data_IF_873771488298
#
_entry.id   IF_873771488298
#
_cell.length_a   1.000
_cell.length_b   1.000
_cell.length_c   1.000
_cell.angle_alpha   90.00
_cell.angle_beta   90.00
_cell.angle_gamma   90.00
#
_symmetry.space_group_name_H-M   'P 1'
#
loop_
_entity.id
_entity.type
_entity.pdbx_description
1 polymer ?
#
# COMPACT_ATOMS: atom_id res chain seq x y z
N UNK A 1 -4.09 0.95 4.64
CA UNK A 1 -5.17 0.34 5.19
C UNK A 1 -4.56 -1.49 5.70
N UNK A 2 -5.46 -1.69 6.66
CA UNK A 2 -5.27 -3.44 7.36
C UNK A 2 -5.33 -4.37 6.48
N UNK A 3 -6.61 -3.80 5.79
CA UNK A 3 -7.33 -5.19 4.72
C UNK A 3 -6.51 -4.76 3.06
N UNK A 4 -5.82 -3.92 2.87
CA UNK A 4 -5.25 -3.92 1.79
C UNK A 4 -3.90 -5.39 2.40
N UNK A 5 -3.39 -5.44 3.25
CA UNK A 5 -2.48 -6.15 3.77
C UNK A 5 -3.13 -7.30 3.46
N UNK A 6 -4.17 -7.90 4.18
CA UNK A 6 -5.21 -8.92 4.20
C UNK A 6 -5.46 -9.32 2.75
N UNK A 7 -5.68 -8.44 2.19
CA UNK A 7 -6.27 -8.70 0.24
C UNK A 7 -5.44 -9.39 -0.35
N UNK A 8 -3.70 -8.78 -0.26
CA UNK A 8 -2.57 -9.06 -0.89
C UNK A 8 -2.49 -10.46 0.01
N UNK A 9 -1.99 -10.88 0.86
CA UNK A 9 -1.65 -12.12 1.66
C UNK A 9 -2.67 -13.09 0.90
N UNK A 10 -3.99 -12.36 0.88
CA UNK A 10 -4.84 -14.20 0.18
C UNK A 10 -4.34 -14.08 -0.92
N UNK A 11 -4.21 -13.05 -2.29
CA UNK A 11 -3.60 -13.10 -3.38
C UNK A 11 -2.91 -13.73 -3.11
N UNK A 12 -1.82 -13.80 -2.32
CA UNK A 12 -0.49 -14.45 -2.59
C UNK A 12 -0.51 -16.05 -2.15
N UNK A 13 -1.62 -16.37 -1.35
CA UNK A 13 -1.60 -18.06 -1.11
C UNK A 13 -2.37 -18.16 -2.36
N UNK A 14 -3.17 -17.60 -3.53
CA UNK A 14 -4.23 -18.16 -4.15
C UNK A 14 -3.28 -18.01 -5.63
N UNK A 15 -2.00 -17.87 -5.59
CA UNK A 15 -1.47 -17.79 -6.71
C UNK A 15 -1.64 -16.61 -7.69
N UNK A 16 -2.90 -15.72 -6.88
CA UNK A 16 -3.43 -14.94 -7.74
C UNK A 16 -2.26 -13.42 -7.98
N UNK A 17 -1.74 -12.39 -9.01
CA UNK A 17 -1.33 -11.53 -9.62
C UNK A 17 -2.01 -10.19 -8.30
N UNK A 18 -1.29 -10.06 -7.64
CA UNK A 18 -1.59 -8.55 -6.77
C UNK A 18 -1.47 -7.50 -7.97
N UNK A 19 -2.09 -6.16 -7.92
CA UNK A 19 -1.89 -5.21 -8.67
C UNK A 19 -2.77 -3.92 -7.78
N UNK A 20 -1.80 -3.30 -6.92
CA UNK A 20 -1.63 -2.27 -6.34
C UNK A 20 -1.77 -0.74 -7.32
N UNK A 21 -2.75 -0.25 -6.79
CA UNK A 21 -3.58 0.72 -7.41
C UNK A 21 -3.52 2.28 -6.56
N UNK A 22 -3.17 3.57 -7.14
CA UNK A 22 -3.28 4.33 -6.23
C UNK A 22 -4.98 4.71 -6.00
N UNK A 23 -5.23 5.52 -4.85
CA UNK A 23 -6.45 5.32 -4.12
C UNK A 23 -7.09 7.17 -5.41
N UNK A 24 -5.82 7.79 -6.01
CA UNK A 24 -5.88 9.40 -6.89
C UNK A 24 -6.00 8.63 -8.08
N UNK A 25 -6.35 7.40 -8.24
CA UNK A 25 -6.55 7.29 -9.88
C UNK A 25 -8.40 7.46 -10.14
N UNK A 26 -8.55 8.27 -10.90
CA UNK A 26 -10.22 8.06 -11.61
C UNK A 26 -10.22 7.23 -12.45
N UNK A 27 -11.87 7.58 -13.15
CA UNK A 27 -12.48 6.56 -14.45
C UNK A 27 -11.87 5.78 -15.40
N UNK A 28 -10.70 6.68 -15.83
CA UNK A 28 -10.55 6.55 -16.88
C UNK A 28 -9.22 5.41 -16.68
N UNK A 29 -8.48 6.00 -16.06
CA UNK A 29 -7.08 5.13 -15.64
C UNK A 29 -7.31 3.72 -14.77
N UNK A 30 -8.56 3.81 -14.23
CA UNK A 30 -8.93 2.44 -13.44
C UNK A 30 -9.62 1.44 -14.56
N UNK A 31 -10.28 1.97 -15.46
CA UNK A 31 -11.21 1.41 -16.77
C UNK A 31 -10.07 0.71 -17.58
N UNK A 32 -9.00 1.56 -18.11
CA UNK A 32 -8.01 0.73 -18.77
C UNK A 32 -7.21 -0.45 -17.77
N UNK A 33 -6.69 0.37 -16.86
CA UNK A 33 -5.79 -0.46 -15.93
C UNK A 33 -6.28 -2.06 -15.90
N UNK A 34 -7.61 -2.05 -15.05
CA UNK A 34 -8.50 -3.03 -14.80
C UNK A 34 -9.08 -3.64 -15.65
N UNK A 35 -9.49 -3.16 -17.81
CA UNK A 35 -9.66 -4.14 -18.43
C UNK A 35 -8.24 -4.83 -18.81
N UNK A 36 -7.05 -3.82 -19.05
CA UNK A 36 -5.95 -4.58 -19.29
C UNK A 36 -4.81 -5.53 -18.78
N UNK A 37 -5.40 -5.61 -17.49
CA UNK A 37 -4.48 -6.83 -17.20
C UNK A 37 -6.15 -7.60 -16.33
N UNK A 38 -7.06 -7.65 -17.46
CA UNK A 38 -8.00 -9.03 -17.13
C UNK A 38 -8.27 -8.88 -15.37
N UNK A 39 -8.73 -8.15 -14.75
CA UNK A 39 -9.13 -8.03 -13.48
C UNK A 39 -10.33 -8.82 -12.92
N UNK A 40 -10.57 -9.12 -12.03
CA UNK A 40 -11.19 -10.08 -11.73
C UNK A 40 -12.06 -9.86 -10.35
N UNK A 41 -11.04 -9.09 -9.54
CA UNK A 41 -11.71 -8.67 -7.83
C UNK A 41 -10.82 -7.45 -7.78
N UNK A 42 -11.91 -6.28 -7.47
CA UNK A 42 -11.47 -5.02 -6.86
C UNK A 42 -11.51 -4.95 -5.52
N UNK A 43 -10.56 -4.78 -4.59
CA UNK A 43 -11.30 -4.11 -3.54
C UNK A 43 -10.41 -2.97 -2.88
N UNK A 44 -11.69 -1.98 -2.62
CA UNK A 44 -11.39 -0.29 -2.22
C UNK A 44 -11.83 -0.01 -1.31
N UNK A 45 -11.99 1.40 -0.75
CA UNK A 45 -12.32 2.20 0.02
C UNK A 45 -13.73 2.82 -0.18
N UNK A 46 -14.52 2.44 0.33
CA UNK A 46 -16.17 3.30 0.38
C UNK A 46 -15.62 4.63 0.27
N UNK A 47 -15.18 4.88 1.00
CA UNK A 47 -14.87 7.26 0.77
C UNK A 47 -12.90 6.82 0.74
N UNK A 48 -12.61 7.78 -0.09
CA UNK A 48 -11.37 8.34 0.66
C UNK A 48 -11.22 9.47 0.01
N UNK A 49 -10.91 10.63 1.14
CA UNK A 49 -11.13 11.70 1.22
C UNK A 49 -12.42 12.79 0.54
N UNK A 50 -12.19 13.31 -0.92
CA UNK A 50 -13.61 13.58 -1.14
C UNK A 50 -14.41 12.61 -2.44
N UNK A 51 -13.90 11.89 -2.51
CA UNK A 51 -13.93 10.50 -3.32
C UNK A 51 -14.68 9.55 -3.01
N UNK A 52 -15.94 9.26 -3.68
CA UNK A 52 -16.49 7.44 -3.46
C UNK A 52 -15.75 6.58 -4.62
N UNK A 53 -14.63 5.92 -4.36
CA UNK A 53 -14.48 4.96 -5.10
C UNK A 53 -14.97 3.49 -5.65
N UNK A 54 -15.79 3.65 -4.79
CA UNK A 54 -16.96 2.56 -4.43
C UNK A 54 -17.91 2.54 -5.64
N UNK A 55 -18.29 3.71 -5.85
CA UNK A 55 -19.50 4.41 -6.49
C UNK A 55 -19.29 4.61 -8.08
N UNK A 56 -17.82 4.23 -8.48
CA UNK A 56 -17.31 4.51 -9.25
C UNK A 56 -16.84 2.94 -10.01
N UNK A 57 -16.43 1.91 -9.25
CA UNK A 57 -15.95 0.88 -9.94
C UNK A 57 -17.00 0.15 -9.75
N UNK A 58 -18.29 0.13 -8.83
CA UNK A 58 -19.39 -0.33 -9.55
C UNK A 58 -19.76 -0.43 -10.47
N UNK A 59 -19.77 1.29 -10.95
CA UNK A 59 -20.16 1.19 -12.09
C UNK A 59 -19.53 0.61 -13.47
N UNK A 60 -18.27 1.29 -13.66
CA UNK A 60 -17.17 0.03 -14.03
C UNK A 60 -17.05 -1.18 -14.16
N UNK A 61 -17.51 -2.01 -13.50
CA UNK A 61 -17.83 -3.18 -13.24
C UNK A 61 -19.36 -3.57 -14.29
N UNK A 62 -19.81 -2.51 -14.47
CA UNK A 62 -21.27 -3.05 -15.20
C UNK A 62 -20.47 -3.16 -16.98
N UNK A 63 -19.20 -2.33 -17.40
CA UNK A 63 -18.86 -2.37 -18.57
C UNK A 63 -17.28 -3.02 -18.93
N UNK A 64 -17.02 -3.98 -17.51
CA UNK A 64 -15.74 -4.95 -17.33
C UNK A 64 -15.73 -6.32 -17.40
N UNK A 65 -16.36 -6.65 -18.54
CA UNK A 65 -16.50 -8.60 -18.36
C UNK A 65 -15.63 -9.44 -17.68
N UNK A 66 -14.47 -9.34 -17.23
CA UNK A 66 -13.53 -10.04 -16.52
C UNK A 66 -14.03 -9.58 -14.78
N UNK A 67 -14.38 -8.44 -14.63
CA UNK A 67 -14.58 -7.98 -13.30
C UNK A 67 -15.79 -8.53 -12.47
N UNK A 68 -15.43 -9.72 -11.99
CA UNK A 68 -16.64 -10.05 -11.23
C UNK A 68 -16.92 -10.22 -9.85
N UNK A 69 -16.11 -8.96 -9.40
CA UNK A 69 -16.40 -8.68 -7.71
C UNK A 69 -15.70 -7.33 -7.78
N UNK A 70 -16.22 -6.60 -7.19
CA UNK A 70 -16.02 -5.10 -6.04
C UNK A 70 -16.23 -5.20 -4.77
N UNK A 71 -15.09 -5.81 -4.14
CA UNK A 71 -14.84 -5.37 -2.37
C UNK A 71 -14.77 -4.32 -1.56
N UNK A 72 -15.41 -3.98 -1.33
CA UNK A 72 -16.03 -2.42 -0.06
C UNK A 72 -15.25 -3.02 1.03
N UNK A 73 -14.52 -1.92 1.01
CA UNK A 73 -13.92 -1.91 2.70
C UNK A 73 -14.39 -0.79 3.21
N UNK A 74 -15.52 -0.70 4.30
CA UNK A 74 -15.88 0.43 4.92
C UNK A 74 -15.14 1.52 5.96
N UNK A 75 -14.08 2.01 5.04
CA UNK A 75 -13.14 3.07 5.82
C UNK A 75 -13.93 4.81 5.53
N UNK A 76 -14.23 5.41 6.35
CA UNK A 76 -14.59 7.02 6.03
C UNK A 76 -15.78 6.91 6.05
N UNK A 77 -16.99 6.29 5.12
CA UNK A 77 -18.24 5.95 5.37
C UNK A 77 -18.65 4.52 5.42
N UNK A 78 -19.93 4.23 5.22
CA UNK A 78 -20.39 3.02 5.36
C UNK A 78 -20.78 2.60 3.91
N UNK A 79 -21.23 1.37 3.41
CA UNK A 79 -21.72 1.23 2.28
C UNK A 79 -22.73 1.17 1.89
N UNK A 80 -23.08 2.25 0.99
CA UNK A 80 -25.08 2.78 0.92
C UNK A 80 -25.44 1.30 0.59
N UNK A 81 -27.07 1.43 1.15
CA UNK A 81 -27.83 0.19 1.37
C UNK A 81 -28.12 -0.36 -0.50
N UNK A 82 -27.88 0.78 -1.16
CA UNK A 82 -28.03 0.80 -2.76
C UNK A 82 -27.01 -0.08 -3.40
N UNK A 83 -25.39 -0.19 -2.87
CA UNK A 83 -24.76 -0.87 -3.50
C UNK A 83 -24.57 -2.25 -3.12
N UNK A 84 -24.69 -2.24 -1.23
CA UNK A 84 -24.62 -3.88 -1.21
C UNK A 84 -25.94 -4.09 -1.85
N UNK A 85 -26.70 -3.95 -2.04
CA UNK A 85 -27.81 -5.23 -2.78
C UNK A 85 -27.43 -4.93 -4.34
N UNK A 86 -27.01 -4.18 -4.78
CA UNK A 86 -26.35 -4.36 -6.28
C UNK A 86 -25.10 -5.79 -6.39
N UNK A 87 -25.66 -6.35 -7.88
CA UNK A 87 -24.70 -7.81 -7.79
C UNK A 87 -23.41 -7.41 -8.51
N UNK A 88 -22.55 -7.98 -7.38
CA UNK A 88 -20.89 -8.59 -8.01
C UNK A 88 -20.23 -6.98 -7.13
N UNK A 89 -21.36 -7.08 -5.86
CA UNK A 89 -20.15 -5.83 -4.90
C UNK A 89 -20.78 -6.63 -3.62
N UNK A 90 -19.88 -6.66 -2.76
CA UNK A 90 -19.35 -7.35 -1.69
C UNK A 90 -19.17 -6.29 -0.37
N UNK A 91 -19.62 -6.22 0.82
CA UNK A 91 -18.70 -5.50 1.61
C UNK A 91 -17.80 -6.95 2.21
N UNK A 92 -16.60 -6.40 2.49
CA UNK A 92 -15.55 -7.12 3.28
C UNK A 92 -15.72 -8.25 4.05
N UNK A 93 -16.21 -7.35 4.93
CA UNK A 93 -16.40 -7.96 6.66
C UNK A 93 -17.31 -9.51 5.98
N UNK A 94 -18.61 -9.46 5.54
CA UNK A 94 -19.43 -10.31 4.86
C UNK A 94 -18.60 -11.52 3.87
N UNK A 95 -17.33 -10.76 3.13
CA UNK A 95 -16.78 -11.84 2.46
C UNK A 95 -15.96 -12.61 3.52
N UNK A 96 -15.26 -12.07 4.39
CA UNK A 96 -15.06 -12.63 5.47
C UNK A 96 -15.13 -13.53 6.51
N UNK A 97 -16.43 -13.10 7.04
CA UNK A 97 -17.32 -13.64 7.72
C UNK A 97 -17.96 -15.44 6.77
N UNK A 98 -18.01 -14.89 5.64
CA UNK A 98 -18.51 -16.12 4.70
C UNK A 98 -17.57 -17.00 4.60
N UNK A 99 -16.01 -16.73 4.82
CA UNK A 99 -15.28 -17.54 3.61
C UNK A 99 -14.56 -18.41 4.84
N UNK A 100 -14.57 -19.97 4.40
CA UNK A 100 -13.44 -20.87 4.98
C UNK A 100 -12.31 -20.90 4.87
N UNK A 101 -11.36 -21.05 5.93
CA UNK A 101 -9.89 -20.85 5.14
C UNK A 101 -9.02 -21.51 4.84
N UNK A 102 -8.47 -20.83 3.99
CA UNK A 102 -7.52 -21.56 3.02
C UNK A 102 -6.06 -21.91 3.89
N UNK A 103 -6.32 -23.28 4.35
CA UNK A 103 -5.16 -24.03 5.22
C UNK A 103 -3.51 -23.92 4.22
N UNK A 104 -3.96 -24.34 3.09
CA UNK A 104 -3.00 -24.80 2.36
C UNK A 104 -2.71 -23.72 1.56
N UNK A 105 -1.42 -23.10 1.00
CA UNK A 105 -1.59 -22.07 -0.51
C UNK A 105 -1.51 -22.69 -1.45
N UNK A 106 -2.10 -22.07 -2.51
CA UNK A 106 -1.77 -22.86 -3.95
C UNK A 106 -0.03 -22.64 -3.96
N UNK A 107 0.70 -23.74 -4.95
CA UNK A 107 1.92 -23.51 -4.96
C UNK A 107 2.15 -22.37 -6.23
N UNK A 108 2.94 -21.95 -6.09
CA UNK A 108 3.38 -20.96 -7.05
C UNK A 108 4.42 -21.08 -7.49
N UNK A 109 5.00 -21.02 -8.91
CA UNK A 109 6.38 -20.91 -9.43
C UNK A 109 7.08 -19.94 -8.94
N UNK A 110 8.78 -19.63 -8.77
CA UNK A 110 8.97 -18.39 -8.20
C UNK A 110 9.34 -17.13 -9.33
N UNK A 111 9.13 -18.00 -10.79
CA UNK A 111 9.47 -17.01 -11.90
C UNK A 111 7.98 -16.63 -12.19
N UNK A 112 6.56 -17.14 -12.13
CA UNK A 112 5.77 -16.64 -11.92
C UNK A 112 5.36 -15.10 -11.79
N UNK A 113 4.82 -14.15 -11.90
CA UNK A 113 4.63 -12.41 -12.02
C UNK A 113 3.50 -12.66 -10.78
N UNK A 114 3.79 -12.30 -9.68
CA UNK A 114 2.97 -11.87 -8.37
C UNK A 114 2.44 -10.75 -8.02
N UNK A 115 3.33 -9.62 -8.95
CA UNK A 115 2.57 -8.29 -8.99
C UNK A 115 3.00 -7.45 -10.03
N UNK A 116 1.58 -6.53 -10.04
CA UNK A 116 2.20 -5.40 -11.46
C UNK A 116 1.97 -4.10 -11.07
N UNK A 117 2.89 -3.52 -11.16
CA UNK A 117 2.78 -2.22 -10.23
C UNK A 117 3.11 -1.16 -11.50
N UNK A 118 2.42 -0.04 -11.32
CA UNK A 118 2.36 0.98 -12.27
C UNK A 118 2.92 2.03 -11.93
N UNK A 119 4.20 2.57 -13.27
CA UNK A 119 4.70 3.77 -13.16
C UNK A 119 3.97 4.87 -14.26
N UNK A 120 4.35 6.46 -13.20
CA UNK A 120 3.47 7.06 -14.61
C UNK A 120 4.20 7.29 -15.54
N UNK A 121 3.18 6.88 -16.78
CA UNK A 121 4.35 7.02 -18.27
C UNK A 121 4.43 8.22 -18.50
N UNK A 122 5.73 8.15 -19.26
CA UNK A 122 6.03 9.78 -19.76
C UNK A 122 5.50 10.10 -20.83
N UNK A 123 4.51 9.44 -21.62
CA UNK A 123 3.44 8.94 -22.69
C UNK A 123 2.41 8.81 -22.64
N UNK A 124 1.49 9.44 -21.72
CA UNK A 124 0.13 9.86 -21.00
C UNK A 124 -0.41 8.28 -20.93
N UNK A 125 0.24 7.14 -20.62
CA UNK A 125 -0.57 6.17 -20.34
C UNK A 125 0.33 5.59 -19.29
N UNK A 126 -0.15 5.23 -18.15
CA UNK A 126 0.59 4.46 -16.69
C UNK A 126 1.40 3.05 -17.81
N UNK A 127 2.82 2.63 -17.11
CA UNK A 127 3.12 1.36 -17.68
C UNK A 127 3.38 0.16 -16.69
N UNK A 128 2.45 -0.84 -16.92
CA UNK A 128 2.50 -1.82 -15.64
C UNK A 128 3.73 -2.54 -15.58
N UNK A 129 4.45 -2.49 -14.44
CA UNK A 129 5.45 -3.29 -14.36
C UNK A 129 5.53 -4.71 -13.54
N UNK A 130 5.41 -6.12 -14.24
CA UNK A 130 5.54 -7.16 -13.84
C UNK A 130 6.68 -7.26 -12.98
N UNK A 131 6.47 -8.08 -11.70
CA UNK A 131 7.39 -8.47 -10.77
C UNK A 131 6.96 -10.07 -10.35
N UNK A 132 8.00 -10.82 -10.49
CA UNK A 132 7.72 -12.49 -9.99
C UNK A 132 8.26 -12.02 -9.23
N UNK A 133 7.76 -13.58 -8.28
CA UNK A 133 8.02 -13.80 -6.91
C UNK A 133 9.51 -13.58 -6.55
N UNK A 134 10.43 -14.13 -7.95
CA UNK A 134 11.98 -14.23 -7.45
C UNK A 134 12.44 -12.53 -7.63
N UNK A 135 11.71 -11.62 -8.23
CA UNK A 135 12.13 -10.21 -8.20
C UNK A 135 11.92 -9.82 -7.03
N UNK A 136 10.66 -9.54 -6.04
CA UNK A 136 10.29 -9.05 -5.09
C UNK A 136 11.05 -9.99 -3.83
N UNK A 137 11.40 -10.86 -3.80
CA UNK A 137 12.04 -11.14 -2.69
C UNK A 137 13.39 -11.22 -3.19
N UNK A 138 13.98 -11.47 -4.09
CA UNK A 138 15.78 -10.89 -3.92
C UNK A 138 15.86 -8.92 -3.90
N UNK A 139 14.79 -8.50 -4.45
CA UNK A 139 15.12 -6.58 -3.78
C UNK A 139 15.11 -6.96 -2.34
N UNK A 140 13.86 -7.60 -1.58
CA UNK A 140 13.50 -7.18 -0.24
C UNK A 140 14.49 -8.00 0.50
N UNK A 141 14.91 -9.14 0.35
CA UNK A 141 15.76 -9.61 1.31
C UNK A 141 17.67 -8.88 1.00
N UNK A 142 17.89 -8.63 -0.27
CA UNK A 142 19.34 -7.77 0.15
C UNK A 142 19.66 -6.05 0.84
N UNK A 143 17.98 -5.53 0.49
CA UNK A 143 17.46 -4.61 1.15
C UNK A 143 17.64 -4.64 2.96
N UNK A 144 16.98 -5.70 3.40
CA UNK A 144 16.55 -5.63 4.51
C UNK A 144 18.72 -6.36 5.40
N UNK A 145 18.89 -7.15 4.48
CA UNK A 145 20.35 -8.12 4.55
C UNK A 145 21.49 -6.67 4.85
N UNK A 146 20.91 -5.69 3.69
CA UNK A 146 22.14 -4.14 3.69
C UNK A 146 21.96 -3.10 5.10
N UNK A 147 20.55 -3.24 5.46
CA UNK A 147 20.18 -2.72 6.61
C UNK A 147 20.16 -3.22 7.82
N UNK A 148 20.16 -4.35 7.95
CA UNK A 148 20.24 -5.12 9.14
C UNK A 148 19.07 -5.13 9.87
N UNK A 149 18.17 -5.47 8.62
CA UNK A 149 16.68 -5.07 9.28
C UNK A 149 16.15 -7.11 9.47
N UNK A 150 15.49 -6.81 10.26
CA UNK A 150 15.28 -7.69 11.32
C UNK A 150 13.55 -8.05 11.59
N UNK A 151 12.69 -9.15 12.31
CA UNK A 151 11.43 -9.04 12.93
C UNK A 151 11.25 -7.87 13.50
N UNK A 152 12.47 -7.68 14.56
CA UNK A 152 12.01 -6.36 15.74
C UNK A 152 11.76 -5.03 15.09
N UNK A 153 11.96 -5.22 13.53
CA UNK A 153 11.59 -3.74 13.18
C UNK A 153 10.23 -3.21 12.86
N UNK A 154 9.89 -2.27 13.29
CA UNK A 154 8.36 -1.77 12.88
C UNK A 154 8.93 -0.44 12.18
N UNK A 155 8.38 -0.42 10.82
CA UNK A 155 8.23 -0.05 9.62
C UNK A 155 7.10 1.23 9.43
N UNK A 156 7.39 2.43 9.80
CA UNK A 156 6.28 3.33 9.26
C UNK A 156 6.39 3.65 7.75
N UNK A 157 5.42 3.56 7.54
CA UNK A 157 5.30 3.89 5.82
C UNK A 157 4.24 4.82 5.18
N UNK A 158 5.03 6.39 5.02
CA UNK A 158 3.68 7.01 5.00
C UNK A 158 3.15 7.22 3.87
N UNK A 159 4.10 6.31 2.14
CA UNK A 159 4.02 6.67 1.26
C UNK A 159 2.86 5.39 0.96
N UNK A 160 2.15 5.96 -0.03
CA UNK A 160 0.80 5.12 -0.54
C UNK A 160 1.20 3.87 -0.92
N UNK A 161 0.11 2.29 -0.76
CA UNK A 161 0.36 1.45 -0.78
C UNK A 161 0.52 0.99 -2.28
N UNK A 162 -0.20 1.70 -2.85
CA UNK A 162 -0.14 1.73 -4.28
C UNK A 162 0.99 2.02 -5.38
N UNK A 163 1.82 2.67 -4.52
CA UNK A 163 3.25 2.49 -5.01
C UNK A 163 4.56 2.13 -4.62
N UNK A 164 5.40 1.86 -5.58
CA UNK A 164 6.38 0.39 -5.24
C UNK A 164 7.06 0.83 -3.61
N UNK A 165 7.25 2.24 -3.24
CA UNK A 165 8.00 1.56 -1.80
C UNK A 165 6.41 1.62 -1.06
N UNK A 166 6.25 1.75 -0.83
CA UNK A 166 4.43 1.41 -0.38
C UNK A 166 4.30 0.15 0.12
N UNK A 167 3.98 -0.28 -1.35
CA UNK A 167 3.71 -1.97 -1.63
C UNK A 167 5.18 -2.67 -1.06
N UNK A 168 6.19 -2.44 -1.69
CA UNK A 168 7.71 -3.22 -1.59
C UNK A 168 8.37 -3.13 0.00
N UNK A 169 8.10 -2.04 0.59
CA UNK A 169 8.77 -1.72 1.86
C UNK A 169 7.63 -1.13 2.84
N UNK A 170 6.60 -1.06 2.72
CA UNK A 170 5.86 -1.05 3.88
C UNK A 170 4.82 -2.18 3.90
N UNK A 171 4.33 -3.31 3.26
CA UNK A 171 4.06 -4.01 3.11
C UNK A 171 4.74 -5.31 3.20
N UNK A 172 5.67 -5.63 2.21
CA UNK A 172 5.91 -7.07 1.33
C UNK A 172 7.21 -7.51 2.44
N UNK A 173 8.07 -6.08 2.81
CA UNK A 173 9.26 -6.39 3.58
C UNK A 173 8.80 -6.68 4.91
N UNK A 174 8.17 -5.99 6.30
CA UNK A 174 7.42 -6.79 7.15
C UNK A 174 7.38 -8.07 6.96
N UNK A 175 6.38 -8.38 5.84
CA UNK A 175 5.63 -9.72 5.66
C UNK A 175 7.49 -10.70 5.23
N UNK A 176 8.28 -10.36 4.59
CA UNK A 176 8.99 -11.50 4.70
C UNK A 176 10.10 -11.36 5.83
N UNK A 177 10.16 -10.60 6.56
CA UNK A 177 11.00 -10.34 8.13
C UNK A 177 10.35 -11.10 9.12
N UNK A 178 8.90 -10.96 9.32
CA UNK A 178 7.65 -11.58 10.13
C UNK A 178 7.71 -9.74 11.24
N UNK A 179 8.17 -8.63 11.00
CA UNK A 179 7.89 -7.35 11.57
C UNK A 179 6.62 -6.87 11.43
N UNK A 180 6.79 -5.46 11.91
CA UNK A 180 5.42 -4.58 12.14
C UNK A 180 5.40 -3.95 10.88
N UNK A 181 4.54 -3.93 10.20
CA UNK A 181 4.06 -2.95 9.51
C UNK A 181 2.93 -1.52 10.07
N UNK A 182 3.63 -0.10 10.01
CA UNK A 182 2.40 0.56 10.65
C UNK A 182 2.35 1.83 9.43
N UNK A 183 0.51 1.40 9.00
CA UNK A 183 0.14 2.24 8.26
C UNK A 183 -0.31 3.11 8.28
N UNK A 184 -0.83 4.25 7.21
CA UNK A 184 -1.57 5.38 7.35
C UNK A 184 -2.63 5.66 6.23
N UNK A 185 -3.83 5.78 6.90
CA UNK A 185 -4.98 6.00 5.48
C UNK A 185 -4.34 6.91 4.73
N UNK A 186 -4.46 7.96 5.32
CA UNK A 186 -3.85 9.25 4.85
C UNK A 186 -3.16 9.75 5.72
N UNK A 187 -2.06 10.26 5.07
CA UNK A 187 -0.62 11.26 6.07
C UNK A 187 -1.23 12.57 5.90
N UNK A 188 -0.91 12.52 7.40
CA UNK A 188 -0.69 13.97 8.18
C UNK A 188 0.31 13.75 8.77
N UNK A 189 1.65 14.78 9.08
CA UNK A 189 2.24 14.87 9.92
C UNK A 189 2.47 14.54 10.97
N UNK A 190 1.33 15.01 12.07
CA UNK A 190 1.41 14.56 13.05
C UNK A 190 1.19 13.10 13.52
N UNK A 191 -0.11 12.75 12.72
CA UNK A 191 -0.64 11.71 12.83
C UNK A 191 0.43 10.65 12.97
N UNK A 192 1.26 10.69 11.56
CA UNK A 192 2.67 10.05 11.07
C UNK A 192 3.42 9.78 12.71
N UNK A 193 3.34 10.76 13.40
CA UNK A 193 4.76 11.05 14.27
C UNK A 193 3.79 10.23 15.57
N UNK A 194 2.43 10.78 16.24
CA UNK A 194 1.64 10.21 16.93
C UNK A 194 1.96 8.31 17.01
N UNK A 195 1.84 7.81 16.30
CA UNK A 195 1.85 6.72 15.29
C UNK A 195 3.49 5.95 15.55
N UNK A 196 4.43 7.13 14.96
CA UNK A 196 5.67 6.51 15.52
C UNK A 196 6.19 6.14 16.86
N UNK A 197 5.54 7.20 17.50
CA UNK A 197 6.14 7.31 19.16
C UNK A 197 4.78 6.35 19.48
N UNK A 198 3.61 6.17 19.25
CA UNK A 198 2.96 5.31 19.94
C UNK A 198 3.79 3.58 19.53
N UNK A 199 3.82 3.84 18.84
CA UNK A 199 4.43 2.02 18.55
C UNK A 199 5.68 1.62 17.89
N UNK A 200 6.62 2.73 18.86
CA UNK A 200 7.89 2.64 18.52
C UNK A 200 9.07 2.64 17.34
N UNK A 201 8.18 2.94 16.29
CA UNK A 201 8.19 2.81 14.99
C UNK A 201 10.55 3.19 14.96
N UNK A 202 10.93 2.02 14.31
CA UNK A 202 12.72 1.77 13.93
C UNK A 202 12.86 2.38 12.47
N UNK A 203 11.76 2.25 11.92
CA UNK A 203 12.56 2.37 10.53
C UNK A 203 11.56 3.13 9.82
N UNK A 204 11.42 4.14 8.88
CA UNK A 204 10.50 5.57 8.07
C UNK A 204 10.82 5.52 6.96
N UNK A 205 10.43 5.28 5.98
CA UNK A 205 11.00 4.72 4.69
C UNK A 205 8.87 5.82 3.68
N UNK A 206 10.78 6.88 2.83
CA UNK A 206 9.22 7.61 1.97
C UNK A 206 9.79 8.53 1.07
N UNK A 207 9.17 9.41 0.46
CA UNK A 207 10.10 10.58 -0.51
C UNK A 207 10.11 11.92 -0.21
N UNK A 208 11.20 13.05 -0.13
CA UNK A 208 11.15 13.76 0.03
C UNK A 208 10.40 15.17 0.85
N UNK A 209 8.77 14.99 -0.04
CA UNK A 209 8.14 15.38 0.91
C UNK A 209 7.70 15.82 2.28
N UNK A 210 7.52 13.84 2.51
CA UNK A 210 7.26 13.66 3.54
C UNK A 210 8.32 14.19 4.72
N UNK A 211 9.35 13.70 4.21
CA UNK A 211 10.64 14.61 4.97
C UNK A 211 10.57 15.96 5.64
N UNK A 212 9.86 16.65 4.70
CA UNK A 212 9.95 17.85 5.15
C UNK A 212 8.83 18.03 5.93
N UNK A 213 7.57 17.57 5.86
CA UNK A 213 6.51 18.18 6.62
C UNK A 213 6.54 17.41 7.95
N UNK A 214 7.61 16.16 8.35
CA UNK A 214 7.73 15.55 9.49
C UNK A 214 8.71 16.51 10.06
N UNK A 215 9.43 17.14 9.47
CA UNK A 215 10.76 17.78 9.60
C UNK A 215 9.70 19.39 10.42
N UNK A 216 8.93 20.27 9.90
CA UNK A 216 8.31 20.76 10.21
C UNK A 216 7.18 20.12 11.32
N UNK A 217 6.45 18.98 11.36
CA UNK A 217 6.00 18.86 11.99
C UNK A 217 6.93 18.58 13.84
N UNK A 218 7.81 18.53 14.08
CA UNK A 218 9.20 18.09 14.67
C UNK A 218 9.72 19.46 15.13
N UNK A 219 9.84 20.78 14.27
CA UNK A 219 10.47 22.14 15.37
C UNK A 219 8.63 22.41 16.10
N UNK A 220 8.08 21.85 15.35
CA UNK A 220 6.36 23.01 16.27
C UNK A 220 6.77 21.40 17.91
N UNK A 221 6.27 20.54 17.79
CA UNK A 221 6.07 19.75 18.60
C UNK A 221 7.47 18.26 18.55
N UNK A 222 8.00 18.74 19.49
CA UNK A 222 9.36 17.72 19.81
C UNK A 222 8.91 16.76 20.22
N UNK A 223 9.34 15.20 19.58
CA UNK A 223 9.07 13.56 19.98
C UNK A 223 10.21 12.95 20.19
N UNK A 224 10.17 12.44 21.10
CA UNK A 224 11.44 10.87 21.24
C UNK A 224 11.14 10.23 20.17
N UNK A 225 12.70 10.78 19.38
CA UNK A 225 12.89 9.70 18.65
C UNK A 225 13.71 8.45 18.63
N UNK A 226 14.52 8.34 19.91
CA UNK A 226 15.18 7.21 20.40
C UNK A 226 14.73 5.86 20.18
N UNK A 227 13.99 5.53 19.26
CA UNK A 227 13.18 4.45 18.63
C UNK A 227 13.72 4.32 16.89
N UNK A 228 14.16 5.42 16.49
CA UNK A 228 14.77 5.26 15.35
C UNK A 228 15.81 4.47 14.97
N UNK A 229 15.96 4.11 14.07
CA UNK A 229 17.16 3.36 13.58
C UNK A 229 17.34 4.40 11.54
N UNK A 230 16.40 4.27 11.25
CA UNK A 230 16.45 4.96 9.74
C UNK A 230 15.53 5.78 8.92
N UNK A 231 15.91 6.54 8.63
CA UNK A 231 15.07 7.42 7.95
C UNK A 231 15.14 7.59 6.75
N UNK A 232 14.96 6.47 5.84
CA UNK A 232 14.94 6.44 4.49
C UNK A 232 14.53 7.32 3.57
N UNK A 233 14.90 8.06 2.52
CA UNK A 233 14.37 9.10 2.07
C UNK A 233 15.11 8.79 0.21
N UNK A 234 14.07 8.49 -0.52
CA UNK A 234 14.18 8.38 -2.23
C UNK A 234 13.01 8.79 -2.50
N UNK A 235 12.98 8.47 -4.21
CA UNK A 235 12.36 8.00 -5.07
C UNK A 235 12.02 9.98 -6.02
N UNK A 236 12.56 10.61 -5.40
CA UNK A 236 12.87 11.98 -5.48
C UNK A 236 14.05 13.06 -5.71
N UNK A 237 14.59 14.13 -6.53
CA UNK A 237 15.58 14.70 -5.72
C UNK A 237 15.39 14.94 -4.33
N UNK A 238 16.38 14.89 -3.72
CA UNK A 238 17.13 15.06 -2.67
C UNK A 238 17.43 16.32 -2.25
N UNK A 239 17.94 17.52 -1.62
CA UNK A 239 18.11 18.82 -1.58
C UNK A 239 19.44 18.32 -0.88
N UNK A 240 20.47 19.02 -0.32
CA UNK A 240 21.70 18.71 0.20
C UNK A 240 21.33 19.16 1.51
N UNK A 241 20.74 20.50 1.45
CA UNK A 241 20.04 21.34 2.47
C UNK A 241 19.23 20.52 3.44
N UNK A 242 18.27 19.28 3.20
CA UNK A 242 17.51 18.41 3.64
C UNK A 242 18.12 17.40 4.82
N UNK A 243 19.91 16.98 4.61
CA UNK A 243 20.75 16.42 5.50
C UNK A 243 21.29 17.66 6.53
N UNK A 244 21.16 18.86 6.05
CA UNK A 244 21.68 19.74 7.33
C UNK A 244 20.77 19.72 8.14
N UNK A 245 19.18 20.16 7.56
CA UNK A 245 17.69 20.13 8.63
C UNK A 245 17.35 19.00 9.45
N UNK A 246 17.62 17.85 8.57
CA UNK A 246 17.64 16.56 9.77
C UNK A 246 18.33 16.44 11.01
N UNK A 247 19.71 16.87 10.93
CA UNK A 247 21.06 16.90 11.83
C UNK A 247 20.31 16.88 13.44
N UNK A 248 20.02 18.21 13.67
CA UNK A 248 19.16 18.49 14.92
C UNK A 248 18.43 17.43 14.93
N UNK A 249 17.45 16.44 14.93
CA UNK A 249 16.98 15.81 15.24
C UNK A 249 16.79 14.54 15.48
N UNK A 250 18.64 14.55 15.02
CA UNK A 250 19.15 12.92 14.82
C UNK A 250 18.88 11.92 14.20
N UNK A 251 18.38 12.45 12.79
CA UNK A 251 18.44 11.94 11.29
C UNK A 251 18.96 12.06 10.75
#
# INVERSE_FOLDING_TARGET
WAEFTIAYAAALKLGAIAMPLLPAWREAELSWALDWCEAKVVFTATAFRKSRPIEMLAKLAQHLPRLSAVVAVEKMAPLAPSLRSQEGVYAFEDVIAGAEPLLTPIPADADEVAAVLFTSGTEGRPKGVMLTHNNILASERAYADRLNLTWRDAFLMPAPLGHATGFLHGVTLPFILGGKSLLLDIFRADDCMNLFEAEKATCVLGATPFVFDILEELRQHPRDLSSLRFFLCGGTTIPPKLFEDCRPFGI
#
